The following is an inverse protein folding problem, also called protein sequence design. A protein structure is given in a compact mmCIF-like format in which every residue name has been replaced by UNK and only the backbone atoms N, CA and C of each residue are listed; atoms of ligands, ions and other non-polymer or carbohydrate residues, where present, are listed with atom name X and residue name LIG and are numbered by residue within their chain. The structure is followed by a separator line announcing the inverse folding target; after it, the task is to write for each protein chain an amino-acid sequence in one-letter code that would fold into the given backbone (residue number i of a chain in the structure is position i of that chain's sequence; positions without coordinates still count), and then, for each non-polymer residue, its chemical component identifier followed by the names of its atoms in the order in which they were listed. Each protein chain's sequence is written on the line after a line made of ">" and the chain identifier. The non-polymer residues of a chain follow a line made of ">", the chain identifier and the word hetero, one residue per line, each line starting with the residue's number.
data_IF_870900937384
#
_entry.id   IF_870900937384
#
_cell.length_a   1.000
_cell.length_b   1.000
_cell.length_c   1.000
_cell.angle_alpha   90.00
_cell.angle_beta   90.00
_cell.angle_gamma   90.00
#
_symmetry.space_group_name_H-M   'P 1'
#
loop_
_entity.id
_entity.type
_entity.pdbx_description
1 polymer ?
#
# COMPACT_ATOMS: atom_id res chain seq x y z
N UNK A 1 1.41 1.31 -14.09
CA UNK A 1 -0.25 0.98 -12.95
C UNK A 1 0.30 0.28 -12.32
N UNK A 2 -0.50 0.21 -11.02
CA UNK A 2 -0.43 -1.07 -10.33
C UNK A 2 -2.10 -1.34 -9.59
N UNK A 3 -2.07 -2.56 -9.38
CA UNK A 3 -3.42 -2.76 -8.67
C UNK A 3 -3.19 -3.08 -7.17
N UNK A 4 -3.99 -2.82 -5.99
CA UNK A 4 -4.25 -3.45 -4.90
C UNK A 4 -4.81 -4.59 -5.19
N UNK A 5 -4.58 -5.21 -3.68
CA UNK A 5 -5.82 -6.62 -3.51
C UNK A 5 -6.86 -6.73 -4.07
N UNK A 6 -7.84 -6.11 -3.82
CA UNK A 6 -8.93 -5.78 -4.46
C UNK A 6 -9.17 -5.18 -6.03
N UNK A 7 -8.50 -5.48 -7.09
CA UNK A 7 -7.87 -4.98 -7.82
C UNK A 7 -8.56 -3.31 -8.17
N UNK A 8 -8.22 -2.43 -7.29
CA UNK A 8 -8.27 -1.24 -7.30
C UNK A 8 -7.08 -0.66 -8.10
N UNK A 9 -6.94 0.73 -8.63
CA UNK A 9 -6.07 1.00 -9.25
C UNK A 9 -5.01 1.78 -7.85
N UNK A 10 -3.69 1.76 -7.79
CA UNK A 10 -3.06 2.09 -6.46
C UNK A 10 -1.93 3.29 -7.36
N UNK A 11 -2.75 4.43 -6.88
CA UNK A 11 -1.85 5.54 -6.67
C UNK A 11 -1.23 6.62 -6.23
N UNK A 12 -0.48 7.23 -6.20
CA UNK A 12 0.42 7.89 -4.81
C UNK A 12 -0.62 8.88 -4.34
N UNK A 13 -0.94 8.76 -2.89
CA UNK A 13 -1.70 9.50 -1.74
C UNK A 13 -3.12 8.92 -1.77
N UNK A 14 -3.00 7.80 -2.53
CA UNK A 14 -4.20 6.69 -1.76
C UNK A 14 -4.43 6.45 -0.40
N UNK A 15 -4.70 5.68 0.37
CA UNK A 15 -5.37 5.49 1.44
C UNK A 15 -5.29 3.53 1.43
N UNK A 16 -4.03 3.19 1.89
CA UNK A 16 -4.39 1.36 1.78
C UNK A 16 -4.25 1.39 3.41
N UNK A 17 -4.54 -0.19 3.48
CA UNK A 17 -4.94 -1.29 4.22
C UNK A 17 -4.08 -2.09 3.88
N UNK A 18 -3.30 -2.38 4.69
CA UNK A 18 -2.45 -4.16 4.98
C UNK A 18 -2.97 -4.86 5.47
N UNK A 19 -3.19 -5.88 4.28
CA UNK A 19 -4.33 -7.18 4.67
C UNK A 19 -3.59 -8.33 4.74
N UNK A 20 -2.11 -8.77 4.29
CA UNK A 20 -1.43 -9.58 4.40
C UNK A 20 -0.18 -9.27 4.87
N UNK A 21 0.48 -10.40 5.12
CA UNK A 21 1.80 -10.75 5.67
C UNK A 21 2.67 -10.06 5.04
N UNK A 22 3.75 -9.19 4.72
CA UNK A 22 5.11 -8.50 4.24
C UNK A 22 6.18 -8.87 4.98
N UNK A 23 7.35 -9.59 4.39
CA UNK A 23 8.47 -9.48 5.03
C UNK A 23 9.04 -7.68 5.10
N UNK A 24 8.51 -7.28 5.14
CA UNK A 24 8.80 -5.53 5.59
C UNK A 24 8.14 -5.28 6.91
N UNK A 25 7.66 -6.40 7.72
CA UNK A 25 7.39 -6.44 9.40
C UNK A 25 6.29 -5.30 9.58
N UNK A 26 5.38 -4.72 8.41
CA UNK A 26 4.23 -4.16 9.22
C UNK A 26 3.49 -4.47 9.47
N UNK A 27 2.32 -4.26 10.43
CA UNK A 27 1.19 -4.59 11.30
C UNK A 27 0.07 -4.88 10.00
N UNK A 28 -0.55 -6.05 10.31
CA UNK A 28 -1.45 -6.64 9.25
C UNK A 28 -3.02 -5.63 10.02
N UNK A 29 -3.79 -4.87 8.89
CA UNK A 29 -4.60 -3.96 9.18
C UNK A 29 -4.05 -2.84 9.54
N UNK A 30 -3.16 -2.09 9.50
CA UNK A 30 -2.30 -0.96 8.91
C UNK A 30 -3.34 -0.13 8.46
N UNK A 31 -3.17 1.03 8.62
CA UNK A 31 -3.93 2.00 7.29
C UNK A 31 -2.89 3.31 7.12
N UNK A 32 -2.51 3.57 5.70
CA UNK A 32 -1.50 4.10 5.61
C UNK A 32 -1.21 4.88 4.10
N UNK A 33 -1.06 5.88 4.08
CA UNK A 33 -0.53 6.33 2.57
C UNK A 33 0.20 6.16 1.72
N UNK A 34 -0.25 5.88 0.67
CA UNK A 34 1.07 5.19 -0.53
C UNK A 34 1.99 6.60 -0.89
N UNK A 35 2.95 6.67 -0.82
CA UNK A 35 3.99 7.30 -1.16
C UNK A 35 4.27 7.43 -2.45
N UNK A 36 4.73 5.70 -3.18
CA UNK A 36 5.07 5.91 -4.44
C UNK A 36 4.44 4.54 -4.81
N UNK A 37 4.38 4.49 -5.96
CA UNK A 37 3.97 3.09 -6.79
C UNK A 37 5.19 2.87 -7.52
N UNK A 38 6.41 1.64 -7.13
CA UNK A 38 6.84 0.98 -8.22
C UNK A 38 6.24 -0.07 -9.38
N UNK A 39 7.09 -0.07 -10.14
CA UNK A 39 6.72 -0.69 -11.24
C UNK A 39 6.77 -1.95 -11.35
N UNK A 40 7.43 -2.06 -10.29
CA UNK A 40 7.34 -4.30 -9.97
C UNK A 40 6.22 -4.69 -8.86
N UNK A 41 5.51 -3.48 -8.52
CA UNK A 41 4.17 -3.95 -8.02
C UNK A 41 4.25 -3.99 -6.36
N UNK A 42 5.04 -2.89 -5.89
CA UNK A 42 5.57 -2.98 -4.76
C UNK A 42 5.15 -1.43 -4.97
N UNK A 43 4.80 -0.84 -3.25
CA UNK A 43 4.11 0.66 -2.98
C UNK A 43 5.17 0.78 -1.65
N UNK A 44 5.56 2.14 -2.07
CA UNK A 44 5.82 2.33 -0.08
C UNK A 44 4.92 3.08 0.49
N UNK A 45 5.06 3.01 1.56
CA UNK A 45 3.49 3.46 2.40
C UNK A 45 4.61 3.74 3.60
N UNK A 46 3.62 4.97 4.37
CA UNK A 46 3.86 5.85 5.51
C UNK A 46 3.21 5.52 6.50
N UNK A 47 3.96 4.49 6.75
CA UNK A 47 3.68 3.58 8.62
C UNK A 47 4.08 4.52 9.79
N UNK A 48 3.51 5.91 10.03
CA UNK A 48 4.28 6.38 11.23
C UNK A 48 5.36 7.58 10.38
N UNK A 49 6.55 6.71 11.65
CA UNK A 49 7.72 7.27 11.44
C UNK A 49 8.34 6.66 10.64
N UNK A 50 8.30 5.75 10.05
CA UNK A 50 8.91 4.77 8.92
C UNK A 50 8.31 5.04 7.53
N UNK A 51 9.00 4.69 6.40
CA UNK A 51 8.76 4.23 5.07
C UNK A 51 8.94 2.61 5.30
N UNK A 52 7.88 1.81 3.92
CA UNK A 52 8.43 1.05 3.87
C UNK A 52 7.85 0.13 2.51
N UNK A 53 8.24 -0.52 1.80
CA UNK A 53 7.94 -1.36 0.85
C UNK A 53 6.94 -2.36 0.68
N UNK A 54 5.60 -2.60 0.76
CA UNK A 54 4.87 -3.76 0.60
C UNK A 54 4.26 -4.12 -0.53
N UNK A 55 4.13 -5.53 -0.86
CA UNK A 55 3.88 -5.82 -2.35
C UNK A 55 2.11 -5.50 -2.29
N UNK A 56 1.91 -4.86 -3.71
CA UNK A 56 0.95 -4.69 -4.12
C UNK A 56 -0.22 -5.51 -3.84
N UNK A 57 -0.36 -6.56 -3.69
CA UNK A 57 -0.78 -7.80 -3.31
C UNK A 57 -1.79 -7.96 -1.72
N UNK A 58 -0.69 -7.28 -1.16
CA UNK A 58 -1.33 -7.53 0.52
C UNK A 58 -1.67 -5.83 0.97
N UNK A 59 -2.19 -5.18 -0.08
CA UNK A 59 -2.71 -3.97 0.24
C UNK A 59 -4.42 -3.83 -0.22
N UNK A 60 -5.31 -3.14 0.13
CA UNK A 60 -6.44 -2.75 -0.10
C UNK A 60 -6.83 -1.22 -0.31
N UNK A 61 -7.22 -0.89 -0.91
CA UNK A 61 -7.23 0.44 -1.62
C UNK A 61 -8.37 0.78 -0.32
N UNK A 62 -8.47 1.63 0.12
CA UNK A 62 -9.41 2.12 1.07
C UNK A 62 -10.19 3.80 0.90
N UNK A 63 -9.54 4.65 0.08
CA UNK A 63 -9.98 5.75 -0.36
C UNK A 63 -9.24 5.96 -1.72
N UNK A 64 -10.07 6.64 -2.63
CA UNK A 64 -9.24 7.48 -4.21
C UNK A 64 -8.99 8.50 -3.47
N UNK A 65 -8.01 9.47 -3.37
CA UNK A 65 -8.12 10.55 -3.61
C UNK A 65 -8.25 11.18 -4.56
N UNK A 66 -9.17 11.95 -4.89
CA UNK A 66 -10.34 12.95 -5.91
C UNK A 66 -9.27 14.13 -5.95
#
# INVERSE_FOLDING_TARGET
>A
MALGQNGFLLQRGDLVKVVGWDDGGIPLGTVAPVREVLDEGRCLLLGGRLERYVHRSRVEVLSYAR
#
